data_IF_274191466283
#
_entry.id   IF_274191466283
#
_cell.length_a   1.000
_cell.length_b   1.000
_cell.length_c   1.000
_cell.angle_alpha   90.00
_cell.angle_beta   90.00
_cell.angle_gamma   90.00
#
_symmetry.space_group_name_H-M   'P 1'
#
loop_
_entity.id
_entity.type
_entity.pdbx_description
1 polymer ?
#
# COMPACT_ATOMS: atom_id res chain seq x y z
N UNK A 1 3.29 9.47 13.15
CA UNK A 1 2.55 9.08 12.30
C UNK A 1 2.14 7.53 13.34
N UNK A 2 1.09 7.06 13.28
CA UNK A 2 1.50 6.47 13.99
C UNK A 2 0.12 5.16 13.13
N UNK A 3 0.95 4.34 12.73
CA UNK A 3 -0.05 3.28 11.69
C UNK A 3 -0.54 2.32 12.26
N UNK A 4 -2.08 1.99 11.90
CA UNK A 4 -3.09 0.92 12.32
C UNK A 4 -2.84 -0.04 11.54
N UNK A 5 -2.84 -1.36 12.14
CA UNK A 5 -3.02 -2.25 10.76
C UNK A 5 -3.79 -3.65 11.51
N UNK A 6 -4.77 -4.26 10.49
CA UNK A 6 -5.53 -5.21 10.77
C UNK A 6 -4.44 -6.61 10.45
N UNK A 7 -4.36 -7.54 10.89
CA UNK A 7 -3.37 -8.77 10.96
C UNK A 7 -3.56 -9.76 10.02
N UNK A 8 -4.80 -9.82 9.50
CA UNK A 8 -5.21 -10.82 8.47
C UNK A 8 -5.63 -10.08 7.31
N UNK A 9 -5.98 -9.32 7.08
CA UNK A 9 -6.00 -8.87 5.94
C UNK A 9 -4.45 -8.03 5.27
N UNK A 10 -4.27 -7.38 6.50
CA UNK A 10 -2.83 -6.71 5.86
C UNK A 10 -3.58 -5.09 5.67
N UNK A 11 -4.92 -5.04 5.99
CA UNK A 11 -4.97 -3.33 5.81
C UNK A 11 -4.53 -2.41 6.90
N UNK A 12 -3.78 -1.45 6.09
CA UNK A 12 -3.34 -0.61 7.44
C UNK A 12 -4.01 1.08 7.04
N UNK A 13 -3.90 1.86 7.97
CA UNK A 13 -3.95 3.41 8.46
C UNK A 13 -3.13 4.02 8.59
N UNK A 14 -3.60 5.66 8.49
CA UNK A 14 -2.17 6.53 8.70
C UNK A 14 -2.41 6.95 10.53
N UNK A 15 -3.58 7.14 10.78
CA UNK A 15 -4.07 7.68 11.91
C UNK A 15 -5.47 6.52 12.08
N UNK A 16 -6.53 7.21 11.88
CA UNK A 16 -7.89 6.43 12.14
C UNK A 16 -8.25 5.35 10.93
N UNK A 17 -9.38 3.96 11.53
CA UNK A 17 -9.93 3.10 10.65
C UNK A 17 -11.08 3.72 9.64
N UNK A 18 -11.29 4.91 11.01
CA UNK A 18 -13.14 5.96 10.38
C UNK A 18 -13.61 6.52 9.07
N UNK A 19 -12.19 7.13 8.50
CA UNK A 19 -11.65 7.88 7.54
C UNK A 19 -11.12 7.45 6.50
N UNK A 20 -11.60 6.31 5.28
CA UNK A 20 -11.23 6.08 4.02
C UNK A 20 -9.94 6.59 3.37
N UNK A 21 -9.79 8.11 3.42
CA UNK A 21 -8.75 8.68 2.93
C UNK A 21 -7.36 8.15 4.00
N UNK A 22 -7.55 7.83 5.13
CA UNK A 22 -6.18 7.72 5.44
C UNK A 22 -5.64 6.01 5.76
N UNK A 23 -6.82 5.12 4.67
CA UNK A 23 -6.17 4.23 4.45
C UNK A 23 -5.42 3.85 3.81
N UNK A 24 -4.10 3.02 4.10
CA UNK A 24 -2.76 3.43 2.98
C UNK A 24 -3.47 1.96 2.06
N UNK A 25 -3.17 2.34 0.99
CA UNK A 25 -2.49 1.28 -0.20
C UNK A 25 -0.97 1.29 -0.96
N UNK A 26 -1.23 -0.27 -1.02
CA UNK A 26 0.03 -0.13 -1.29
C UNK A 26 0.30 -1.00 -2.45
N UNK A 27 1.35 -0.31 -3.02
CA UNK A 27 2.26 -1.17 -4.64
C UNK A 27 2.95 -1.98 -4.30
N UNK A 28 3.06 -3.22 -4.54
CA UNK A 28 4.51 -4.17 -4.82
C UNK A 28 5.53 -3.51 -5.80
N UNK A 29 6.74 -3.31 -5.06
CA UNK A 29 7.85 -3.19 -5.91
C UNK A 29 8.75 -4.40 -6.11
N UNK A 30 9.61 -4.67 -6.99
CA UNK A 30 10.61 -5.63 -6.92
C UNK A 30 11.88 -4.59 -6.23
N UNK A 31 12.43 -4.95 -5.10
CA UNK A 31 13.69 -4.22 -4.79
C UNK A 31 14.88 -3.87 -5.85
N UNK A 32 15.05 -4.80 -6.33
CA UNK A 32 16.54 -5.17 -7.62
C UNK A 32 15.85 -4.05 -8.38
N UNK A 33 14.44 -3.80 -8.61
CA UNK A 33 14.60 -2.68 -9.79
C UNK A 33 13.76 -1.33 -9.40
N UNK A 34 13.63 -1.50 -8.66
CA UNK A 34 13.05 -0.43 -7.53
C UNK A 34 14.20 0.83 -7.76
N UNK A 35 13.91 2.30 -8.48
CA UNK A 35 14.15 3.53 -8.75
C UNK A 35 13.63 4.73 -7.93
N UNK A 36 14.15 5.86 -7.90
CA UNK A 36 13.82 7.02 -7.50
C UNK A 36 12.77 7.72 -8.29
N UNK A 37 12.79 6.71 -9.76
CA UNK A 37 11.49 7.19 -10.99
C UNK A 37 9.81 6.94 -10.45
N UNK A 38 9.26 7.34 -11.07
CA UNK A 38 7.67 7.34 -11.16
C UNK A 38 7.75 5.41 -10.77
N UNK A 39 6.49 5.04 -9.97
CA UNK A 39 6.30 3.82 -9.99
C UNK A 39 4.94 3.99 -11.35
N UNK A 40 5.48 2.85 -12.18
CA UNK A 40 4.66 2.41 -13.89
C UNK A 40 4.44 1.39 -13.65
N UNK A 41 3.30 0.88 -13.75
CA UNK A 41 2.09 -0.50 -13.83
C UNK A 41 2.75 -1.19 -15.03
N UNK A 42 2.54 -2.08 -14.99
CA UNK A 42 2.65 -3.33 -15.95
C UNK A 42 1.22 -3.01 -17.71
N UNK A 43 0.77 -2.35 -17.13
CA UNK A 43 -0.04 -1.82 -18.01
C UNK A 43 -0.29 -0.19 -17.67
N UNK A 44 -1.17 0.62 -18.90
CA UNK A 44 -2.00 1.72 -18.68
C UNK A 44 -2.07 1.72 -17.23
N UNK A 45 -2.60 1.59 -16.23
CA UNK A 45 -2.36 1.93 -14.81
C UNK A 45 -1.99 0.56 -13.78
N UNK A 46 -1.22 1.84 -12.98
CA UNK A 46 -0.66 1.42 -11.91
C UNK A 46 -1.83 0.65 -10.56
N UNK A 47 -1.77 -0.94 -10.65
CA UNK A 47 -2.44 -1.00 -9.57
C UNK A 47 -1.89 -1.11 -8.09
N UNK A 48 -2.53 -0.42 -6.78
CA UNK A 48 -2.22 -0.81 -5.18
C UNK A 48 -3.44 -1.45 -4.89
N UNK A 49 -2.83 -1.92 -3.71
CA UNK A 49 -3.84 -3.27 -2.82
C UNK A 49 -3.93 -2.61 -1.52
N UNK A 50 -5.66 -2.44 -1.10
CA UNK A 50 -5.88 -2.79 0.55
C UNK A 50 -5.06 -3.51 1.58
N UNK A 51 -5.25 -4.69 1.32
CA UNK A 51 -4.75 -6.27 1.63
C UNK A 51 -4.06 -6.56 0.60
N UNK A 52 -2.83 -5.90 1.37
CA UNK A 52 -1.16 -6.62 0.36
C UNK A 52 -0.82 -8.03 0.80
N UNK A 53 -1.13 -8.40 2.04
CA UNK A 53 -1.56 -9.82 2.54
C UNK A 53 -1.62 -10.89 1.65
N UNK A 54 -3.33 -10.67 1.43
CA UNK A 54 -3.71 -11.52 0.62
C UNK A 54 -3.66 -11.31 -0.79
N UNK A 55 -3.54 -9.95 -1.62
CA UNK A 55 -3.39 -9.67 -2.76
C UNK A 55 -2.48 -9.92 -3.56
N UNK A 56 -1.35 -9.23 -2.90
CA UNK A 56 0.02 -8.85 -3.31
C UNK A 56 1.41 -9.91 -2.96
N UNK A 57 1.53 -10.44 -1.90
CA UNK A 57 2.00 -10.69 -1.64
C UNK A 57 2.10 -12.72 -1.08
N UNK A 58 0.52 -12.82 -1.18
CA UNK A 58 0.60 -14.24 -1.42
C UNK A 58 1.13 -15.23 -2.52
N UNK A 59 1.49 -14.26 -3.55
CA UNK A 59 2.28 -14.99 -4.52
C UNK A 59 3.18 -14.51 -4.67
N UNK A 60 3.98 -13.45 -4.16
CA UNK A 60 5.23 -13.06 -4.45
C UNK A 60 6.27 -13.61 -4.11
N UNK A 61 7.88 -13.06 -4.82
CA UNK A 61 9.01 -13.90 -4.85
C UNK A 61 9.44 -12.96 -3.40
N UNK A 62 10.85 -13.64 -3.27
CA UNK A 62 11.45 -12.90 -1.91
C UNK A 62 11.95 -11.71 -2.89
N UNK A 63 12.46 -10.55 -2.20
CA UNK A 63 12.96 -9.28 -2.53
C UNK A 63 11.53 -8.38 -3.03
N UNK A 64 10.19 -8.51 -2.31
CA UNK A 64 9.36 -7.56 -2.63
C UNK A 64 9.21 -6.60 -1.28
N UNK A 65 9.05 -5.36 -1.66
CA UNK A 65 8.92 -3.94 -0.89
C UNK A 65 7.75 -3.14 -1.13
N UNK A 66 6.41 -2.96 -0.10
CA UNK A 66 5.64 -2.51 -0.05
C UNK A 66 5.70 -1.02 -0.01
N UNK A 67 5.33 0.29 -1.24
CA UNK A 67 4.89 1.24 -0.99
C UNK A 67 3.73 1.44 -0.55
N UNK A 68 3.62 2.43 0.26
CA UNK A 68 2.38 2.48 0.95
C UNK A 68 2.45 4.30 0.92
N UNK A 69 0.87 4.45 0.58
CA UNK A 69 0.37 5.84 -0.12
C UNK A 69 -1.17 5.80 0.76
N UNK A 70 -1.12 6.99 1.29
CA UNK A 70 -2.91 7.21 1.94
C UNK A 70 -3.91 7.43 1.02
N UNK A 71 -5.23 6.86 1.24
CA UNK A 71 -6.00 6.92 -0.21
C UNK A 71 -6.49 8.49 -0.51
N UNK A 72 -6.44 9.16 0.43
CA UNK A 72 -6.62 10.51 0.02
C UNK A 72 -5.89 11.63 -0.07
N UNK A 73 -4.46 10.73 -0.24
CA UNK A 73 -3.61 11.42 -0.75
C UNK A 73 -3.18 10.99 -2.36
N UNK A 74 -3.88 10.40 -2.84
CA UNK A 74 -3.92 10.02 -4.23
C UNK A 74 -4.28 11.21 -5.17
N UNK A 75 -3.34 11.36 -6.28
CA UNK A 75 -3.99 12.72 -7.04
C UNK A 75 -4.37 11.96 -8.29
N UNK A 76 -5.04 12.56 -9.60
CA UNK A 76 -5.34 12.03 -10.39
C UNK A 76 -6.83 11.69 -10.63
N UNK A 77 -6.60 10.44 -11.58
CA UNK A 77 -7.72 9.54 -11.96
C UNK A 77 -7.55 8.29 -11.49
N UNK A 78 -7.98 7.68 -10.14
CA UNK A 78 -7.93 6.32 -9.77
C UNK A 78 -9.60 6.04 -9.72
N UNK A 79 -9.53 4.31 -9.44
CA UNK A 79 -10.82 3.45 -9.18
C UNK A 79 -10.38 2.18 -8.30
N UNK A 80 -11.11 2.17 -7.44
CA UNK A 80 -11.10 1.40 -6.20
C UNK A 80 -12.23 0.24 -7.05
N UNK A 81 -11.33 -0.97 -7.38
CA UNK A 81 -12.42 -2.22 -6.95
C UNK A 81 -12.24 -3.34 -6.53
N UNK A 82 -13.63 -3.88 -6.25
CA UNK A 82 -13.57 -5.41 -5.19
C UNK A 82 -14.41 -6.39 -5.74
N UNK A 83 -14.23 -7.50 -6.13
CA UNK A 83 -14.84 -8.00 -6.51
C UNK A 83 -16.16 -7.05 -7.61
N UNK A 84 -16.89 -7.68 -7.42
CA UNK A 84 -17.99 -7.20 -9.15
C UNK A 84 -18.34 -5.39 -8.64
N UNK A 85 -17.72 -4.80 -7.90
CA UNK A 85 -18.30 -3.58 -7.68
C UNK A 85 -17.20 -2.38 -7.47
N UNK A 86 -17.06 -1.21 -8.43
CA UNK A 86 -16.44 -0.16 -8.38
C UNK A 86 -16.19 1.14 -7.86
N UNK A 87 -15.71 1.96 -7.28
CA UNK A 87 -16.18 3.46 -6.91
C UNK A 87 -14.86 4.34 -7.29
N UNK A 88 -14.72 5.19 -7.58
CA UNK A 88 -13.87 6.76 -7.47
C UNK A 88 -13.91 7.57 -6.64
N UNK A 89 -15.19 7.36 -5.49
CA UNK A 89 -15.49 8.47 -4.22
C UNK A 89 -15.10 7.72 -3.25
N UNK A 90 -13.98 8.13 -2.55
CA UNK A 90 -13.45 8.18 -1.32
C UNK A 90 -14.67 7.93 -0.31
N UNK A 91 -15.40 8.28 -0.06
CA UNK A 91 -16.76 8.26 0.81
C UNK A 91 -17.19 6.73 0.81
N UNK A 92 -16.92 6.15 -0.48
CA UNK A 92 -17.84 4.84 -0.60
C UNK A 92 -16.66 3.93 -0.62
N UNK A 93 -15.77 4.40 -0.25
CA UNK A 93 -14.90 3.10 -0.56
C UNK A 93 -14.62 2.11 0.91
N UNK A 94 -15.44 2.74 2.31
CA UNK A 94 -15.45 2.00 3.05
C UNK A 94 -16.73 0.75 2.72
N UNK A 95 -17.90 1.76 2.45
CA UNK A 95 -18.78 0.54 1.22
C UNK A 95 -18.75 -0.41 0.49
N UNK A 96 -17.34 -0.38 -0.32
CA UNK A 96 -17.03 -1.15 -1.43
C UNK A 96 -16.07 -2.01 -0.84
N UNK A 97 -15.02 -1.95 0.38
CA UNK A 97 -14.78 -2.40 0.78
C UNK A 97 -15.47 -3.80 1.86
N UNK A 98 -16.41 -3.33 2.55
CA UNK A 98 -17.36 -3.74 3.51
C UNK A 98 -16.11 -4.19 4.90
N UNK A 99 -17.70 -4.47 5.75
CA UNK A 99 -17.90 -4.51 7.16
C UNK A 99 -16.70 -5.12 7.74
N UNK A 100 -16.36 -6.61 7.20
CA UNK A 100 -15.31 -7.86 7.53
C UNK A 100 -13.95 -7.44 6.55
N UNK A 101 -13.68 -6.66 6.52
CA UNK A 101 -12.77 -6.16 5.19
C UNK A 101 -11.36 -6.47 6.53
N UNK A 102 -11.09 -6.14 7.18
CA UNK A 102 -10.11 -6.44 8.47
C UNK A 102 -9.87 -7.73 8.57
N UNK A 103 -10.84 -8.56 8.68
CA UNK A 103 -10.32 -9.95 8.61
C UNK A 103 -10.68 -11.05 7.54
N UNK A 104 -10.41 -10.39 6.13
CA UNK A 104 -10.83 -11.16 4.75
C UNK A 104 -9.43 -11.41 4.46
N UNK A 105 -9.25 -13.14 4.16
CA UNK A 105 -8.47 -13.81 3.37
C UNK A 105 -7.76 -14.10 1.86
N UNK A 106 -9.25 -13.17 1.51
CA UNK A 106 -9.83 -13.07 -0.40
C UNK A 106 -9.30 -11.76 -0.73
N UNK A 107 -7.86 -11.52 -1.18
CA UNK A 107 -7.51 -10.72 -1.51
C UNK A 107 -8.13 -9.39 -2.81
N UNK A 108 -9.22 -9.36 -2.86
CA UNK A 108 -9.79 -8.61 -4.41
C UNK A 108 -9.65 -7.26 -3.97
N UNK A 109 -9.47 -6.48 -3.22
CA UNK A 109 -9.69 -5.30 -3.27
C UNK A 109 -8.22 -4.22 -3.56
N UNK A 110 -8.37 -3.69 -4.99
CA UNK A 110 -7.28 -2.90 -5.84
C UNK A 110 -7.18 -1.51 -6.15
N UNK A 111 -6.65 -0.52 -5.94
CA UNK A 111 -6.71 0.76 -6.50
C UNK A 111 -6.03 0.87 -7.79
N UNK A 112 -6.84 1.21 -8.79
CA UNK A 112 -6.13 0.82 -10.06
C UNK A 112 -5.85 2.75 -10.86
N UNK A 113 -4.69 3.36 -10.34
CA UNK A 113 -4.39 4.78 -11.13
C UNK A 113 -4.09 4.62 -12.30
N UNK A 114 -4.40 5.43 -13.07
CA UNK A 114 -3.97 6.04 -14.57
C UNK A 114 -2.81 6.10 -14.39
N UNK A 115 -1.97 6.07 -15.62
CA UNK A 115 -0.61 6.27 -15.94
C UNK A 115 0.45 6.05 -15.02
N UNK A 116 1.34 7.32 -14.12
CA UNK A 116 2.21 6.82 -13.43
C UNK A 116 1.99 7.83 -11.83
N UNK A 117 3.01 6.98 -11.43
CA UNK A 117 2.74 7.26 -9.50
C UNK A 117 4.25 8.30 -9.13
N UNK A 118 4.16 9.23 -9.04
CA UNK A 118 5.12 9.96 -8.04
C UNK A 118 5.07 9.03 -6.90
N UNK A 119 6.96 8.82 -6.51
CA UNK A 119 7.56 8.15 -5.34
C UNK A 119 7.51 9.30 -4.17
N UNK A 120 7.47 10.48 -4.74
CA UNK A 120 7.45 11.40 -3.22
C UNK A 120 6.45 11.86 -2.69
N UNK A 121 5.33 10.70 -2.91
CA UNK A 121 4.35 10.36 -2.12
C UNK A 121 3.86 9.48 -1.57
N UNK A 122 5.29 8.37 -1.49
CA UNK A 122 5.33 7.36 -0.72
C UNK A 122 5.84 7.95 0.40
N UNK A 123 4.23 7.08 1.33
CA UNK A 123 4.92 7.75 3.01
C UNK A 123 4.79 6.54 3.76
N UNK A 124 5.30 5.33 3.34
CA UNK A 124 5.44 4.24 4.01
C UNK A 124 5.98 3.36 2.97
N UNK A 125 7.18 2.74 3.95
CA UNK A 125 8.07 1.43 3.03
C UNK A 125 8.22 0.47 4.04
N UNK A 126 7.68 -0.92 3.19
CA UNK A 126 7.71 -1.92 4.04
C UNK A 126 8.70 -3.21 3.45
N UNK A 127 9.75 -3.47 4.02
CA UNK A 127 10.70 -4.37 3.12
C UNK A 127 10.40 -5.91 4.02
N UNK A 128 10.06 -6.98 3.15
CA UNK A 128 10.18 -8.17 3.79
C UNK A 128 10.89 -8.55 4.55
N UNK A 129 11.83 -8.11 4.93
CA UNK A 129 12.46 -8.39 6.26
C UNK A 129 13.45 -7.72 6.50
N UNK A 130 14.65 -7.20 7.67
CA UNK A 130 15.35 -6.22 7.76
C UNK A 130 16.58 -5.62 6.89
N UNK A 131 17.10 -7.01 6.20
CA UNK A 131 17.90 -6.40 4.78
C UNK A 131 17.37 -5.70 4.16
N UNK A 132 15.58 -6.36 3.02
CA UNK A 132 15.44 -5.07 2.45
C UNK A 132 14.70 -4.38 2.76
N UNK A 133 14.15 -3.89 4.14
CA UNK A 133 13.89 -2.41 4.59
C UNK A 133 15.32 -1.51 4.60
N UNK A 134 16.60 -2.01 4.97
CA UNK A 134 17.63 -1.19 5.07
C UNK A 134 17.75 -0.86 3.61
N UNK A 135 17.81 -1.77 2.67
CA UNK A 135 18.39 -1.41 1.01
C UNK A 135 17.03 -0.46 0.45
N UNK A 136 15.80 -0.73 1.45
CA UNK A 136 14.63 0.19 0.54
C UNK A 136 15.16 1.87 1.50
N UNK A 137 15.13 2.00 2.46
CA UNK A 137 16.02 3.32 3.07
C UNK A 137 17.12 3.59 2.59
N UNK A 138 18.29 3.32 2.28
CA UNK A 138 19.11 3.29 1.57
C UNK A 138 18.86 4.12 0.49
N UNK A 139 18.17 3.96 -0.62
CA UNK A 139 17.32 4.29 -1.50
C UNK A 139 16.70 5.52 -1.59
N UNK A 140 15.67 5.20 -0.71
CA UNK A 140 14.21 5.98 -0.40
C UNK A 140 14.25 7.23 0.27
N UNK A 141 15.33 7.30 1.76
CA UNK A 141 15.81 8.17 2.44
C UNK A 141 15.66 9.59 1.89
N UNK A 142 16.49 10.09 1.35
CA UNK A 142 16.53 11.53 0.60
C UNK A 142 16.08 11.69 -0.39
N UNK A 143 14.98 10.83 -1.12
CA UNK A 143 13.62 11.35 -1.95
C UNK A 143 12.79 12.23 -1.49
N UNK A 144 12.42 13.37 -1.76
CA UNK A 144 11.71 14.33 -1.30
C UNK A 144 10.46 14.05 -0.75
N UNK A 145 9.73 14.53 0.27
CA UNK A 145 8.38 14.26 0.46
C UNK A 145 7.46 15.39 0.30
N UNK A 146 6.47 14.93 -1.04
CA UNK A 146 5.89 15.74 -1.18
C UNK A 146 4.16 16.02 0.00
N UNK A 147 4.15 15.89 1.41
CA UNK A 147 3.54 15.70 2.60
C UNK A 147 4.10 15.82 3.53
N UNK A 148 3.51 16.53 4.75
CA UNK A 148 4.38 16.48 5.96
C UNK A 148 4.78 15.24 6.86
N UNK A 149 5.87 15.69 7.09
CA UNK A 149 6.89 14.88 7.94
C UNK A 149 7.85 14.10 7.32
N UNK A 150 8.55 12.90 7.51
CA UNK A 150 9.29 12.16 6.86
C UNK A 150 8.23 10.85 6.07
N UNK A 151 8.74 9.91 5.74
CA UNK A 151 8.96 8.72 5.26
C UNK A 151 9.24 7.56 6.07
N UNK A 152 8.70 7.00 6.71
CA UNK A 152 8.73 6.03 7.83
C UNK A 152 9.35 4.37 6.85
N UNK A 153 10.08 3.59 7.52
CA UNK A 153 10.46 2.60 6.89
C UNK A 153 10.09 1.30 8.25
N UNK A 154 9.62 0.60 7.72
CA UNK A 154 9.67 -0.75 8.05
C UNK A 154 9.74 -1.90 7.81
N UNK A 155 9.48 -3.02 8.46
CA UNK A 155 9.36 -4.41 8.37
C UNK A 155 8.35 -4.61 7.93
N UNK A 156 8.16 -6.13 6.86
CA UNK A 156 6.40 -6.47 6.47
C UNK A 156 6.03 -7.53 8.10
N UNK A 157 6.56 -8.12 8.84
CA UNK A 157 6.38 -8.51 10.17
C UNK A 157 6.23 -7.40 11.17
N UNK A 158 7.16 -6.28 10.85
CA UNK A 158 6.45 -5.22 11.85
C UNK A 158 4.94 -4.75 12.07
N UNK A 159 4.77 -4.36 10.86
CA UNK A 159 3.56 -4.14 10.35
C UNK A 159 2.34 -5.31 10.40
N UNK A 160 2.69 -6.06 10.02
CA UNK A 160 1.54 -7.32 9.34
C UNK A 160 2.29 -8.48 10.03
N UNK A 161 2.29 -8.65 11.60
CA UNK A 161 2.89 -9.89 12.19
C UNK A 161 2.24 -11.21 11.40
N UNK A 162 2.63 -12.33 11.07
CA UNK A 162 2.11 -13.55 11.36
C UNK A 162 1.14 -13.66 12.44
N UNK A 163 0.14 -14.20 11.98
CA UNK A 163 -1.22 -14.95 12.94
C UNK A 163 -0.20 -16.08 14.02
N UNK A 164 0.12 -15.72 15.29
CA UNK A 164 0.43 -17.04 16.00
C UNK A 164 -0.46 -17.96 16.15
N UNK A 165 0.36 -19.02 15.48
CA UNK A 165 -0.72 -20.38 15.24
C UNK A 165 -1.04 -21.34 16.65
#
# INVERSE_FOLDING_TARGET
>A
MKIHTWLTSGLAARDTSNDPSDYLVWFPANLDSLTVAPLVGESASVPFYFTPKTSALAKSADGIVLLGVPLGDLEGSWRADNLDRSTESISEVAGLLGENLAYRNDGAAVVQLRGEFPIEKVQVVAGQNRPDTKRAKDLLIDVPSDFLGTRQFHTMPELFPDEIA
#
